data_IF_356030047072
#
_entry.id   IF_356030047072
#
_cell.length_a   1.000
_cell.length_b   1.000
_cell.length_c   1.000
_cell.angle_alpha   90.00
_cell.angle_beta   90.00
_cell.angle_gamma   90.00
#
_symmetry.space_group_name_H-M   'P 1'
#
loop_
_entity.id
_entity.type
_entity.pdbx_description
1 polymer ?
#
# COMPACT_ATOMS: atom_id res chain seq x y z
N UNK A 1 13.69 -15.76 -4.92
CA UNK A 1 13.51 -14.79 -3.34
C UNK A 1 13.76 -15.01 -2.57
N UNK A 2 14.59 -15.14 -1.41
CA UNK A 2 14.02 -16.07 -0.37
C UNK A 2 14.82 -14.26 0.82
N UNK A 3 14.84 -13.81 0.66
CA UNK A 3 15.31 -12.94 1.59
C UNK A 3 14.09 -12.50 1.96
N UNK A 4 12.67 -12.64 1.77
CA UNK A 4 11.37 -12.17 2.22
C UNK A 4 11.13 -12.76 3.45
N UNK A 5 11.59 -14.66 3.77
CA UNK A 5 10.68 -15.10 4.89
C UNK A 5 11.70 -15.07 6.21
N UNK A 6 10.63 -15.41 7.09
CA UNK A 6 11.57 -14.60 8.20
C UNK A 6 10.62 -13.28 8.60
N UNK A 7 11.92 -13.15 9.82
CA UNK A 7 11.15 -11.48 10.72
C UNK A 7 11.50 -10.63 9.21
N UNK A 8 10.49 -9.77 9.17
CA UNK A 8 9.82 -8.78 7.90
C UNK A 8 9.76 -7.42 8.23
N UNK A 9 9.65 -6.90 7.48
CA UNK A 9 8.15 -5.32 8.17
C UNK A 9 7.46 -5.35 6.67
N UNK A 10 6.18 -5.04 7.32
CA UNK A 10 4.91 -4.92 6.59
C UNK A 10 4.60 -3.49 6.84
N UNK A 11 4.79 -2.89 5.57
CA UNK A 11 4.35 -1.20 5.28
C UNK A 11 3.09 -1.30 4.99
N UNK A 12 2.51 -0.35 5.61
CA UNK A 12 0.59 -0.03 5.47
C UNK A 12 0.87 0.95 5.47
N UNK A 13 -0.09 1.72 4.34
CA UNK A 13 -0.39 3.25 3.84
C UNK A 13 -1.88 3.20 4.07
N UNK A 14 -2.56 4.36 4.08
CA UNK A 14 -3.90 4.51 4.76
C UNK A 14 -4.20 5.75 3.91
N UNK A 15 -4.53 6.04 3.23
CA UNK A 15 -4.81 7.14 2.70
C UNK A 15 -6.59 7.04 1.57
N UNK A 16 -7.21 8.33 1.32
CA UNK A 16 -8.19 8.74 1.19
C UNK A 16 -8.62 8.40 -0.58
N UNK A 17 -9.96 7.58 -0.80
CA UNK A 17 -9.25 7.21 -2.73
C UNK A 17 -9.31 8.67 -3.66
N UNK A 18 -10.10 9.61 -2.76
CA UNK A 18 -10.12 10.44 -3.42
C UNK A 18 -8.89 11.46 -3.85
N UNK A 19 -7.88 11.49 -3.17
CA UNK A 19 -6.74 11.94 -2.99
C UNK A 19 -5.80 11.70 -4.34
N UNK A 20 -5.33 12.93 -4.85
CA UNK A 20 -4.48 12.82 -6.16
C UNK A 20 -3.10 13.37 -6.10
N UNK A 21 -1.91 13.16 -7.10
CA UNK A 21 -0.95 14.03 -7.00
C UNK A 21 -0.84 13.75 -8.64
N UNK A 22 -0.91 15.00 -9.25
CA UNK A 22 -0.60 15.48 -10.34
C UNK A 22 -1.72 14.60 -11.67
N UNK A 23 -2.66 15.23 -10.90
CA UNK A 23 -4.26 15.05 -11.55
C UNK A 23 -4.46 13.18 -11.78
N UNK A 24 -3.41 12.38 -10.45
CA UNK A 24 -3.67 11.09 -10.96
C UNK A 24 -4.16 10.52 -9.12
N UNK A 25 -5.04 9.54 -9.48
CA UNK A 25 -5.21 8.95 -8.08
C UNK A 25 -3.70 8.96 -7.11
N UNK A 26 -3.70 9.72 -6.22
CA UNK A 26 -2.26 9.34 -5.04
C UNK A 26 -2.01 7.71 -4.81
N UNK A 27 -3.25 7.17 -4.47
CA UNK A 27 -2.80 5.59 -4.32
C UNK A 27 -2.39 5.15 -5.72
N UNK A 28 -2.71 5.44 -6.82
CA UNK A 28 -1.69 4.59 -7.77
C UNK A 28 -0.33 5.25 -8.01
N UNK A 29 -0.35 6.00 -7.97
CA UNK A 29 1.07 6.70 -8.00
C UNK A 29 1.68 6.15 -6.78
N UNK A 30 1.22 5.83 -5.62
CA UNK A 30 1.72 5.12 -4.39
C UNK A 30 2.84 3.61 -5.21
N UNK A 31 1.33 3.12 -5.97
CA UNK A 31 1.25 1.58 -6.16
C UNK A 31 3.04 1.60 -7.21
N UNK A 32 2.89 2.61 -8.24
CA UNK A 32 4.10 2.91 -9.35
C UNK A 32 5.19 3.18 -8.10
N UNK A 33 5.46 3.73 -7.50
CA UNK A 33 6.51 3.62 -7.00
C UNK A 33 6.85 2.52 -6.19
N UNK A 34 6.55 2.07 -5.52
CA UNK A 34 6.24 0.48 -4.78
C UNK A 34 6.99 -0.10 -5.98
N UNK A 35 6.42 -0.49 -7.13
CA UNK A 35 6.80 -1.30 -7.99
C UNK A 35 8.14 -0.92 -8.51
N UNK A 36 8.14 0.38 -8.89
CA UNK A 36 9.85 0.89 -9.31
C UNK A 36 10.80 0.70 -8.42
N UNK A 37 10.36 0.62 -7.41
CA UNK A 37 11.44 0.90 -6.26
C UNK A 37 11.60 -0.75 -6.09
N UNK A 38 11.24 -1.97 -6.62
CA UNK A 38 11.37 -3.09 -6.63
C UNK A 38 10.81 -4.11 -5.31
N UNK A 39 10.01 -3.56 -5.07
CA UNK A 39 9.13 -4.22 -3.51
C UNK A 39 8.77 -5.43 -4.24
N UNK A 40 8.80 -6.18 -3.52
CA UNK A 40 8.36 -8.00 -3.38
C UNK A 40 6.71 -8.09 -3.87
N UNK A 41 6.13 -6.87 -3.28
CA UNK A 41 4.91 -6.86 -4.00
C UNK A 41 4.12 -5.87 -3.29
N UNK A 42 2.82 -5.91 -3.35
CA UNK A 42 2.02 -4.91 -2.74
C UNK A 42 0.55 -5.01 -3.24
N UNK A 43 -0.34 -5.04 -1.68
CA UNK A 43 -1.58 -5.25 -2.43
C UNK A 43 -2.41 -4.11 -1.87
N UNK A 44 -3.45 -3.56 -2.77
CA UNK A 44 -4.19 -2.58 -2.74
C UNK A 44 -5.64 -3.23 -2.15
N UNK A 45 -6.40 -2.48 -1.13
CA UNK A 45 -7.64 -3.19 -0.72
C UNK A 45 -8.03 -1.25 -0.42
N UNK A 46 -9.61 -1.57 -0.51
CA UNK A 46 -10.46 -0.46 -0.45
C UNK A 46 -11.36 -1.01 0.46
N UNK A 47 -11.29 0.00 1.70
CA UNK A 47 -12.76 0.43 2.74
C UNK A 47 -13.80 0.21 2.21
N UNK A 48 -14.77 -0.14 2.95
CA UNK A 48 -16.35 -0.38 2.66
C UNK A 48 -17.14 1.12 3.42
N UNK A 49 -16.42 1.76 4.54
CA UNK A 49 -16.82 2.74 5.03
C UNK A 49 -15.21 3.24 6.21
N UNK A 50 -15.37 4.39 6.28
CA UNK A 50 -14.16 4.93 7.22
C UNK A 50 -14.34 6.56 7.91
N UNK A 51 -13.36 7.13 8.48
CA UNK A 51 -13.57 8.08 9.00
C UNK A 51 -12.30 8.71 9.56
N UNK A 52 -11.64 10.01 9.05
CA UNK A 52 -10.41 10.59 9.26
C UNK A 52 -10.70 11.56 9.73
N UNK A 53 -9.33 12.50 9.16
CA UNK A 53 -9.23 14.00 9.55
C UNK A 53 -10.28 14.60 9.28
N UNK A 54 -11.23 14.77 8.41
CA UNK A 54 -12.52 15.47 8.28
C UNK A 54 -13.56 14.91 9.01
N UNK A 55 -13.46 13.90 9.77
CA UNK A 55 -14.52 13.55 10.72
C UNK A 55 -15.81 13.21 9.94
N UNK A 56 -15.84 13.47 8.71
CA UNK A 56 -17.15 13.07 7.72
C UNK A 56 -16.93 11.58 7.73
N UNK A 57 -17.97 10.65 8.01
CA UNK A 57 -18.14 9.19 7.49
C UNK A 57 -17.99 8.66 6.38
N UNK A 58 -17.48 8.29 6.00
CA UNK A 58 -17.37 7.60 4.31
C UNK A 58 -18.02 6.04 3.86
N UNK A 59 -18.92 5.78 3.20
CA UNK A 59 -19.25 4.45 3.66
C UNK A 59 -20.31 3.79 2.01
N UNK A 60 -19.32 2.83 1.39
CA UNK A 60 -20.24 2.46 0.06
C UNK A 60 -21.19 2.58 0.46
N UNK A 61 -22.00 1.68 1.18
CA UNK A 61 -23.36 1.93 1.17
C UNK A 61 -24.12 3.17 1.05
N UNK A 62 -23.66 4.13 1.92
CA UNK A 62 -24.49 5.05 1.55
C UNK A 62 -24.20 6.23 0.83
N UNK A 63 -23.07 6.36 0.00
CA UNK A 63 -22.61 7.17 -0.96
C UNK A 63 -22.85 6.57 -2.54
N UNK A 64 -23.26 7.10 -3.06
CA UNK A 64 -23.24 7.01 -4.59
C UNK A 64 -22.11 7.26 -5.37
N UNK A 65 -21.33 7.98 -4.86
CA UNK A 65 -20.29 8.53 -5.55
C UNK A 65 -18.84 7.56 -5.00
N UNK A 66 -18.95 6.90 -3.87
CA UNK A 66 -17.79 6.42 -2.81
C UNK A 66 -17.17 7.07 -2.96
N UNK A 67 -16.67 8.34 -3.33
CA UNK A 67 -15.43 8.94 -2.85
C UNK A 67 -15.18 9.32 -1.42
N UNK A 68 -13.94 9.34 -1.53
CA UNK A 68 -13.35 9.63 -0.46
C UNK A 68 -13.47 8.34 0.71
N UNK A 69 -13.86 6.76 0.14
CA UNK A 69 -13.62 5.59 1.02
C UNK A 69 -11.85 5.43 0.94
N UNK A 70 -11.77 4.83 2.06
CA UNK A 70 -10.18 4.75 2.58
C UNK A 70 -9.91 3.61 1.85
N UNK A 71 -8.43 4.08 1.20
CA UNK A 71 -7.53 2.72 0.27
C UNK A 71 -6.51 2.71 1.55
N UNK A 72 -6.28 1.76 1.56
CA UNK A 72 -5.33 0.61 2.01
C UNK A 72 -4.49 -0.01 1.08
N UNK A 73 -2.45 0.45 1.48
CA UNK A 73 -1.70 -0.72 0.38
C UNK A 73 -0.76 -0.82 1.50
N UNK A 74 -0.34 -2.25 1.50
CA UNK A 74 0.44 -3.34 2.41
C UNK A 74 1.18 -4.01 1.80
N UNK A 75 2.56 -3.89 1.56
CA UNK A 75 4.18 -4.30 1.24
C UNK A 75 4.40 -5.09 2.44
N UNK A 76 4.80 -6.01 1.96
CA UNK A 76 5.94 -6.82 3.27
C UNK A 76 7.08 -6.95 2.29
N UNK A 77 8.22 -6.41 3.13
CA UNK A 77 9.36 -6.74 2.52
C UNK A 77 10.47 -6.96 3.68
N UNK A 78 11.93 -6.17 3.40
CA UNK A 78 13.23 -6.08 4.04
C UNK A 78 13.21 -5.24 4.55
N UNK A 79 13.71 -4.85 6.08
CA UNK A 79 13.66 -3.81 7.29
C UNK A 79 14.62 -2.48 5.96
N UNK A 80 15.64 -3.43 5.22
CA UNK A 80 16.43 -2.19 4.30
C UNK A 80 15.53 -1.59 3.05
N UNK A 81 15.01 -2.44 2.66
CA UNK A 81 14.02 -1.88 1.65
C UNK A 81 12.85 -1.17 1.99
N UNK A 82 12.22 -1.24 2.91
CA UNK A 82 11.43 -0.48 3.57
C UNK A 82 11.88 0.48 3.66
N UNK A 83 12.70 0.90 4.40
CA UNK A 83 13.52 2.05 4.91
C UNK A 83 14.09 2.51 3.65
N UNK A 84 14.42 2.01 2.59
CA UNK A 84 14.78 3.05 1.71
C UNK A 84 14.22 3.84 0.85
N UNK A 85 12.78 2.99 0.73
CA UNK A 85 11.62 3.31 0.32
C UNK A 85 10.67 4.39 0.78
N UNK A 86 10.35 4.84 2.14
CA UNK A 86 10.12 5.50 3.23
C UNK A 86 9.94 6.91 2.82
N UNK A 87 10.94 7.38 2.87
CA UNK A 87 11.55 8.84 2.27
C UNK A 87 10.80 9.46 1.12
N UNK A 88 10.87 8.45 -0.17
CA UNK A 88 9.88 8.48 -1.40
C UNK A 88 8.44 8.41 -0.52
N UNK A 89 8.30 7.67 -0.50
CA UNK A 89 6.68 7.53 -0.06
C UNK A 89 6.36 8.66 0.83
N UNK A 90 7.08 9.30 1.59
CA UNK A 90 6.60 10.20 2.19
C UNK A 90 6.41 11.65 1.47
N UNK A 91 7.23 11.24 0.62
CA UNK A 91 7.32 12.79 -0.26
C UNK A 91 6.01 13.13 -1.19
N UNK A 92 5.26 11.71 -1.85
CA UNK A 92 4.39 11.44 -2.41
C UNK A 92 2.90 12.14 -1.53
N UNK A 93 3.51 11.48 -0.24
CA UNK A 93 1.87 11.48 0.58
C UNK A 93 1.75 12.83 0.82
N UNK A 94 2.93 13.74 1.31
CA UNK A 94 2.63 15.19 1.46
C UNK A 94 1.35 15.41 2.87
N UNK A 95 0.44 15.90 3.23
CA UNK A 95 -0.07 15.88 4.25
C UNK A 95 -1.02 15.08 4.12
N UNK A 96 -1.61 14.21 5.09
CA UNK A 96 -2.66 13.97 5.16
C UNK A 96 -2.36 12.46 5.65
N UNK A 97 -3.05 11.07 5.85
CA UNK A 97 -2.88 9.92 5.87
C UNK A 97 -2.17 9.24 6.48
N UNK A 98 -2.13 8.08 6.59
CA UNK A 98 -0.94 7.42 7.50
C UNK A 98 -0.06 6.60 7.33
N UNK A 99 1.10 6.31 7.27
CA UNK A 99 2.31 5.65 7.02
C UNK A 99 2.81 4.74 8.38
N UNK A 100 2.71 3.63 8.18
CA UNK A 100 2.99 2.83 9.26
C UNK A 100 3.49 1.17 9.07
N UNK A 101 4.41 1.19 10.07
CA UNK A 101 5.25 -0.39 9.59
C UNK A 101 5.22 -0.93 11.06
N UNK A 102 4.55 -2.40 10.83
CA UNK A 102 4.80 -3.61 12.18
C UNK A 102 5.51 -4.48 11.52
N UNK A 103 6.29 -5.52 12.52
CA UNK A 103 7.14 -6.80 12.05
C UNK A 103 6.05 -8.00 11.62
N UNK A 104 6.56 -8.49 10.70
CA UNK A 104 5.43 -9.29 10.13
C UNK A 104 6.59 -10.88 9.76
N UNK A 105 6.16 -11.57 10.50
CA UNK A 105 7.06 -12.89 10.39
C UNK A 105 6.19 -13.85 8.90
N UNK A 106 7.28 -13.72 8.06
CA UNK A 106 6.65 -14.55 6.79
C UNK A 106 7.52 -15.28 7.14
N UNK A 107 6.32 -17.05 6.75
CA UNK A 107 6.38 -18.24 7.18
C UNK A 107 6.99 -18.45 5.79
N UNK A 108 6.48 -17.98 4.80
CA UNK A 108 6.55 -18.77 3.41
C UNK A 108 6.23 -17.71 2.69
N UNK A 109 7.06 -17.28 1.43
CA UNK A 109 7.32 -16.51 0.07
C UNK A 109 7.57 -17.65 -0.74
N UNK A 110 6.77 -17.61 -1.66
CA UNK A 110 7.48 -18.24 -3.09
C UNK A 110 7.04 -17.46 -4.43
N UNK A 111 7.23 -16.83 -4.95
CA UNK A 111 7.07 -16.37 -6.27
C UNK A 111 6.14 -17.62 -7.49
N UNK A 112 5.21 -16.80 -8.19
CA UNK A 112 4.95 -17.79 -8.96
C UNK A 112 5.63 -17.81 -9.92
N UNK A 113 6.00 -19.11 -10.66
CA UNK A 113 6.50 -19.10 -11.92
C UNK A 113 5.52 -18.67 -13.07
N UNK A 114 6.22 -18.25 -14.05
CA UNK A 114 5.77 -18.29 -15.19
C UNK A 114 5.03 -20.02 -15.76
N UNK A 115 3.71 -19.75 -16.02
CA UNK A 115 2.58 -20.78 -16.21
C UNK A 115 3.41 -21.38 -17.62
N UNK A 116 3.75 -20.84 -18.66
CA UNK A 116 4.19 -21.34 -20.01
C UNK A 116 5.50 -22.27 -19.29
N UNK A 117 6.31 -21.62 -18.54
CA UNK A 117 7.42 -23.16 -17.89
C UNK A 117 7.15 -24.02 -16.82
N UNK A 118 5.69 -24.11 -16.76
CA UNK A 118 5.60 -25.33 -15.59
C UNK A 118 5.40 -27.09 -16.58
N UNK A 119 5.74 -27.12 -17.60
CA UNK A 119 5.11 -27.96 -18.23
C UNK A 119 6.62 -29.32 -17.72
#
# INVERSE_FOLDING_TARGET
MRGIEGEQVLLRIILSESRTHDRAPLFRRLLELLRAEELAGATVLKGVAGFGHDRGIHTFMLEVTSEGLPIVLEVVDTQERIDRVLPKVDALMGDGGVVMTERAHVIRYAPSRPSITES
#
